data_IF_043746765823
#
_entry.id   IF_043746765823
#
_cell.length_a   1.000
_cell.length_b   1.000
_cell.length_c   1.000
_cell.angle_alpha   90.00
_cell.angle_beta   90.00
_cell.angle_gamma   90.00
#
_symmetry.space_group_name_H-M   'P 1'
#
loop_
_entity.id
_entity.type
_entity.pdbx_description
1 polymer ?
#
# COMPACT_ATOMS: atom_id res chain seq x y z
N UNK A 1 -0.71 16.04 -2.84
CA UNK A 1 0.00 14.72 -1.27
C UNK A 1 1.07 14.16 -1.79
N UNK A 2 1.85 13.29 -0.86
CA UNK A 2 2.81 12.64 -1.74
C UNK A 2 2.41 11.13 -0.27
N UNK A 3 2.75 10.08 -1.78
CA UNK A 3 2.67 8.50 -1.27
C UNK A 3 3.97 7.90 -0.67
N UNK A 4 4.22 7.08 -0.06
CA UNK A 4 4.94 6.44 -0.02
C UNK A 4 4.69 4.94 0.06
N UNK A 5 5.67 4.01 -0.85
CA UNK A 5 5.38 2.38 -1.16
C UNK A 5 6.34 1.62 -0.64
N UNK A 6 6.33 0.97 0.24
CA UNK A 6 7.24 1.02 1.73
C UNK A 6 7.33 -0.45 1.32
N UNK A 7 8.36 -1.44 1.25
CA UNK A 7 8.37 -2.90 1.20
C UNK A 7 8.15 -3.31 2.44
N UNK A 8 6.62 -4.47 2.26
CA UNK A 8 6.99 -4.99 3.51
C UNK A 8 7.63 -5.60 4.15
N UNK A 9 8.58 -6.66 3.36
CA UNK A 9 9.64 -7.56 4.38
C UNK A 9 10.78 -7.12 4.78
N UNK A 10 11.61 -7.43 5.74
CA UNK A 10 12.64 -6.79 6.11
C UNK A 10 13.75 -6.68 4.93
N UNK A 11 14.01 -6.10 4.28
CA UNK A 11 15.19 -6.77 3.27
C UNK A 11 17.12 -6.72 4.17
N UNK A 12 17.47 -7.76 3.55
CA UNK A 12 18.82 -7.16 3.73
C UNK A 12 20.07 -6.38 3.07
N UNK A 13 20.96 -6.07 3.76
CA UNK A 13 21.63 -4.89 3.71
C UNK A 13 22.13 -4.66 2.13
N UNK A 14 22.70 -6.22 1.88
CA UNK A 14 23.30 -6.25 0.64
C UNK A 14 22.19 -6.55 -0.43
N UNK A 15 20.59 -5.91 -0.60
CA UNK A 15 19.51 -5.74 -1.34
C UNK A 15 20.48 -4.96 -2.64
N UNK A 16 19.65 -5.88 -3.84
CA UNK A 16 19.70 -4.90 -4.99
C UNK A 16 18.30 -4.18 -5.53
N UNK A 17 18.57 -3.01 -5.63
CA UNK A 17 17.35 -2.85 -6.19
C UNK A 17 16.87 -2.85 -7.43
N UNK A 18 16.34 -3.14 -8.25
CA UNK A 18 16.02 -3.38 -9.76
C UNK A 18 15.33 -1.86 -10.17
N UNK A 19 15.17 -0.79 -9.49
CA UNK A 19 14.53 0.28 -9.86
C UNK A 19 15.43 1.68 -9.52
N UNK A 20 14.37 2.98 -10.11
CA UNK A 20 15.94 3.97 -9.57
C UNK A 20 15.31 4.24 -7.73
N UNK A 21 16.33 4.07 -7.05
CA UNK A 21 16.22 4.99 -5.88
C UNK A 21 16.21 6.19 -6.12
N UNK A 22 14.64 6.70 -5.20
CA UNK A 22 14.89 8.14 -5.16
C UNK A 22 15.28 8.69 -3.88
N UNK A 23 15.45 8.08 -2.86
CA UNK A 23 15.81 8.74 -1.56
C UNK A 23 16.92 7.58 -1.08
N UNK A 24 17.83 7.80 -1.29
CA UNK A 24 19.38 6.61 -0.85
C UNK A 24 19.18 6.52 1.31
N UNK A 25 18.65 7.47 1.80
CA UNK A 25 17.97 6.76 3.01
C UNK A 25 17.12 5.84 3.32
N UNK A 26 16.21 5.96 2.39
CA UNK A 26 14.98 4.84 2.58
C UNK A 26 14.82 4.29 0.73
N UNK A 27 15.93 3.34 0.72
CA UNK A 27 15.87 2.81 -0.92
C UNK A 27 14.76 2.08 -1.27
N UNK A 28 14.06 1.28 0.18
CA UNK A 28 13.07 0.42 -0.11
C UNK A 28 11.56 0.89 -0.01
N UNK A 29 11.72 2.45 -0.31
CA UNK A 29 10.35 3.13 -0.19
C UNK A 29 10.55 3.78 -1.64
N UNK A 30 9.43 3.53 -2.76
CA UNK A 30 9.23 4.44 -3.85
C UNK A 30 8.61 5.66 -3.53
N UNK A 31 8.67 6.83 -3.94
CA UNK A 31 7.56 8.10 -3.68
C UNK A 31 6.73 8.48 -4.80
N UNK A 32 5.53 8.49 -4.78
CA UNK A 32 4.65 9.59 -5.94
C UNK A 32 3.75 10.73 -5.60
N UNK A 33 4.00 11.50 -6.35
CA UNK A 33 2.74 12.55 -5.98
C UNK A 33 1.33 12.05 -6.57
N UNK A 34 0.64 12.78 -5.96
CA UNK A 34 -1.17 12.66 -6.17
C UNK A 34 -1.42 12.25 -7.40
N UNK A 35 -1.00 13.15 -8.50
CA UNK A 35 -1.13 13.18 -9.77
C UNK A 35 -0.24 12.11 -10.44
N UNK A 36 0.38 11.69 -10.45
CA UNK A 36 1.07 10.72 -11.06
C UNK A 36 0.46 9.27 -10.00
N UNK A 37 -0.12 8.92 -9.16
CA UNK A 37 -1.13 8.18 -8.59
C UNK A 37 -2.10 7.60 -9.00
N UNK A 38 -2.71 9.27 -9.37
CA UNK A 38 -4.33 9.36 -10.01
C UNK A 38 -3.92 9.00 -11.38
N UNK A 39 -2.81 8.87 -12.32
CA UNK A 39 -2.33 8.41 -13.56
C UNK A 39 -2.29 7.24 -13.69
N UNK A 40 -1.64 6.14 -12.27
CA UNK A 40 -1.48 5.03 -12.39
C UNK A 40 -2.75 4.33 -12.28
N UNK A 41 -3.40 4.61 -11.51
CA UNK A 41 -5.14 4.39 -11.06
C UNK A 41 -6.24 4.28 -12.16
N UNK A 42 -5.47 5.59 -13.31
CA UNK A 42 -6.41 5.38 -14.30
C UNK A 42 -6.32 4.43 -15.52
N UNK A 43 -4.75 4.25 -15.49
CA UNK A 43 -4.74 3.46 -16.72
C UNK A 43 -4.78 1.81 -15.68
N UNK A 44 -4.83 1.43 -14.53
CA UNK A 44 -5.42 0.21 -13.95
C UNK A 44 -6.17 0.05 -14.05
N UNK A 45 -7.35 1.01 -14.32
CA UNK A 45 -8.82 1.13 -14.22
C UNK A 45 -9.27 0.59 -16.07
N UNK A 46 -8.64 1.62 -16.96
CA UNK A 46 -8.33 1.05 -17.92
C UNK A 46 -8.41 -0.06 -18.58
N UNK A 47 -7.58 -0.97 -17.70
CA UNK A 47 -6.79 -1.75 -18.03
C UNK A 47 -7.30 -3.15 -17.41
N UNK A 48 -8.68 -2.67 -16.90
CA UNK A 48 -9.27 -3.71 -16.18
C UNK A 48 -8.97 -4.75 -14.71
N UNK A 49 -7.69 -3.75 -14.69
CA UNK A 49 -7.46 -4.34 -13.33
C UNK A 49 -7.55 -3.62 -11.59
N UNK A 50 -8.30 -2.62 -11.80
CA UNK A 50 -8.67 -1.88 -10.67
C UNK A 50 -10.58 -1.79 -10.90
N UNK A 51 -10.17 -2.52 -9.18
CA UNK A 51 -11.61 -2.81 -8.45
C UNK A 51 -12.35 -1.63 -7.70
N UNK A 52 -12.88 -0.88 -8.48
CA UNK A 52 -13.44 0.23 -8.13
C UNK A 52 -14.67 -0.14 -7.44
N UNK A 53 -15.37 -1.02 -7.00
CA UNK A 53 -16.73 -0.82 -6.15
C UNK A 53 -16.47 -1.58 -4.60
N UNK A 54 -15.17 -2.26 -4.79
CA UNK A 54 -14.45 -2.60 -2.98
C UNK A 54 -14.42 -1.32 -2.41
N UNK A 55 -14.51 -0.90 -1.74
CA UNK A 55 -14.88 0.53 -1.05
C UNK A 55 -14.60 -0.25 0.47
N UNK A 56 -13.92 0.06 0.99
CA UNK A 56 -13.89 0.02 2.58
C UNK A 56 -13.37 1.31 2.74
N UNK A 57 -14.19 1.68 4.43
CA UNK A 57 -13.86 3.08 4.91
C UNK A 57 -13.95 2.87 6.70
N UNK A 58 -13.37 4.20 6.71
CA UNK A 58 -12.84 3.92 8.55
C UNK A 58 -14.02 3.31 9.38
N UNK A 59 -14.98 2.92 8.82
CA UNK A 59 -15.95 2.33 9.66
C UNK A 59 -15.52 0.85 9.70
N UNK A 60 -14.54 0.17 9.13
CA UNK A 60 -14.36 -0.73 9.24
C UNK A 60 -13.57 -1.40 10.21
N UNK A 61 -12.16 -0.77 9.99
CA UNK A 61 -11.51 -0.63 11.43
C UNK A 61 -12.07 -0.18 12.71
N UNK A 62 -12.70 0.91 12.99
CA UNK A 62 -13.84 1.46 14.42
C UNK A 62 -14.29 -0.31 14.58
N UNK A 63 -15.07 -0.72 14.11
CA UNK A 63 -16.03 -2.18 14.02
C UNK A 63 -14.88 -3.13 15.07
N UNK A 64 -13.59 -3.51 14.00
CA UNK A 64 -12.34 -4.10 14.56
C UNK A 64 -12.28 -3.45 16.57
N UNK A 65 -11.61 -2.72 16.48
CA UNK A 65 -11.72 -1.84 17.99
C UNK A 65 -12.91 -1.73 18.96
N UNK A 66 -13.66 -1.64 18.63
CA UNK A 66 -15.11 -1.99 19.15
C UNK A 66 -15.36 -3.53 19.51
N UNK A 67 -14.70 -4.03 19.13
CA UNK A 67 -15.09 -5.95 19.23
C UNK A 67 -13.87 -5.71 20.90
N UNK A 68 -13.24 -5.20 20.31
CA UNK A 68 -11.73 -5.78 21.05
C UNK A 68 -12.07 -5.48 22.57
N UNK A 69 -13.61 -4.53 22.94
CA UNK A 69 -13.83 -4.02 24.55
C UNK A 69 -13.03 -3.12 24.57
N UNK A 70 -11.66 -2.55 24.35
CA UNK A 70 -11.02 -1.82 24.36
C UNK A 70 -11.19 -0.46 23.88
N UNK A 71 -11.33 0.95 24.78
CA UNK A 71 -11.27 2.38 24.18
C UNK A 71 -9.74 2.42 23.68
N UNK A 72 -10.12 3.45 22.37
CA UNK A 72 -9.05 3.79 21.67
C UNK A 72 -7.74 4.17 22.46
N UNK A 73 -7.92 5.13 23.89
CA UNK A 73 -7.05 5.65 24.52
C UNK A 73 -6.74 4.40 25.59
N UNK A 74 -7.46 3.37 26.01
CA UNK A 74 -6.78 2.06 26.75
C UNK A 74 -5.86 1.22 25.51
N UNK A 75 -6.14 1.67 24.79
CA UNK A 75 -5.26 0.81 23.28
C UNK A 75 -3.98 1.25 22.97
N UNK A 76 -4.29 2.35 23.04
CA UNK A 76 -2.95 3.65 22.96
C UNK A 76 -2.40 2.66 23.94
N UNK A 77 -2.64 3.33 25.50
CA UNK A 77 -1.67 3.05 26.38
C UNK A 77 -1.24 1.74 26.24
N UNK A 78 -1.91 0.39 26.28
CA UNK A 78 -1.40 -0.89 26.08
C UNK A 78 -0.42 -0.91 25.18
N UNK A 79 0.02 -0.05 23.95
CA UNK A 79 0.71 0.13 22.92
C UNK A 79 2.16 0.80 23.55
N UNK A 80 2.14 1.65 24.31
CA UNK A 80 3.28 2.02 24.69
C UNK A 80 4.05 1.18 25.97
N UNK A 81 2.84 0.48 26.79
CA UNK A 81 3.16 -0.72 27.57
C UNK A 81 4.04 -1.69 27.00
N UNK A 82 3.32 -1.85 25.98
CA UNK A 82 4.40 -3.47 24.62
C UNK A 82 5.13 -3.10 24.17
N UNK A 83 5.46 -1.54 23.76
CA UNK A 83 6.62 -1.57 22.35
C UNK A 83 7.34 -0.87 22.76
N UNK A 84 6.55 0.40 24.14
CA UNK A 84 7.95 1.92 24.07
C UNK A 84 8.30 1.61 25.86
N UNK A 85 7.88 0.34 26.18
CA UNK A 85 8.13 -0.12 28.30
C UNK A 85 7.28 0.78 28.69
N UNK A 86 6.80 1.42 28.50
CA UNK A 86 6.35 2.78 29.61
C UNK A 86 5.28 2.37 30.55
N UNK A 87 5.74 3.05 31.65
CA UNK A 87 5.64 2.69 33.35
C UNK A 87 3.91 3.32 33.06
N UNK A 88 2.50 2.25 32.49
CA UNK A 88 1.07 2.67 32.67
C UNK A 88 0.81 2.06 33.97
N UNK A 89 -0.20 2.98 34.43
CA UNK A 89 -1.23 2.69 35.62
C UNK A 89 -2.42 3.03 34.84
N UNK A 90 -3.36 2.11 35.74
CA UNK A 90 -3.47 0.54 35.62
C UNK A 90 -3.04 -0.33 34.75
N UNK A 91 -1.57 -1.22 35.58
CA UNK A 91 -0.99 -2.40 34.61
C UNK A 91 -1.95 -2.99 33.62
N UNK A 92 -1.98 -3.19 32.11
CA UNK A 92 -2.56 -4.17 31.27
C UNK A 92 -2.64 -5.30 32.10
N UNK A 93 -4.19 -5.45 32.05
CA UNK A 93 -4.17 -7.48 32.41
C UNK A 93 -4.23 -8.43 30.97
N UNK A 94 -3.63 -9.17 31.30
CA UNK A 94 -3.53 -10.33 30.10
C UNK A 94 -4.81 -10.68 29.26
N UNK A 95 -5.78 -10.41 30.12
CA UNK A 95 -7.00 -10.27 28.77
C UNK A 95 -7.10 -9.11 27.99
N UNK A 96 -6.60 -7.97 28.25
CA UNK A 96 -6.35 -6.23 27.89
C UNK A 96 -5.25 -6.77 26.38
N UNK A 97 -4.29 -7.12 27.04
CA UNK A 97 -2.95 -7.95 26.08
C UNK A 97 -4.07 -8.37 24.60
N UNK A 98 -4.18 -9.67 25.09
CA UNK A 98 -4.71 -10.67 24.37
C UNK A 98 -5.80 -9.84 23.63
N UNK A 99 -6.65 -8.83 24.06
CA UNK A 99 -7.40 -8.21 23.15
C UNK A 99 -7.25 -7.58 22.29
N UNK A 100 -5.90 -6.87 22.12
CA UNK A 100 -5.13 -5.62 21.54
C UNK A 100 -4.54 -6.15 20.26
N UNK A 101 -3.86 -7.87 20.87
CA UNK A 101 -3.51 -8.75 20.14
C UNK A 101 -4.10 -9.21 18.85
N UNK A 102 -5.33 -9.29 19.33
CA UNK A 102 -6.65 -9.76 18.58
C UNK A 102 -7.04 -8.62 17.41
N UNK A 103 -7.10 -7.89 18.16
CA UNK A 103 -7.35 -6.29 17.47
C UNK A 103 -6.70 -6.33 16.12
N UNK A 104 -5.07 -5.72 16.43
CA UNK A 104 -4.27 -5.65 15.56
C UNK A 104 -4.03 -6.84 14.68
N UNK A 105 -4.08 -8.26 14.74
CA UNK A 105 -4.29 -8.96 13.87
C UNK A 105 -5.44 -9.33 12.45
N UNK A 106 -6.71 -8.76 13.42
CA UNK A 106 -7.94 -8.57 12.24
C UNK A 106 -7.57 -6.87 11.75
N UNK A 107 -7.12 -6.04 12.11
CA UNK A 107 -6.47 -4.70 11.53
C UNK A 107 -5.54 -5.48 10.16
N UNK A 108 -4.28 -5.96 10.97
CA UNK A 108 -3.38 -6.68 9.44
C UNK A 108 -4.33 -7.56 8.39
N UNK A 109 -5.23 -7.85 8.75
CA UNK A 109 -5.88 -8.93 7.71
C UNK A 109 -7.30 -8.38 7.06
N UNK A 110 -7.93 -6.98 8.04
CA UNK A 110 -8.12 -5.84 7.06
C UNK A 110 -7.39 -5.31 6.00
N UNK A 111 -6.31 -4.62 6.47
CA UNK A 111 -5.30 -3.89 5.57
C UNK A 111 -4.55 -4.78 4.57
N UNK A 112 -4.86 -5.90 4.26
CA UNK A 112 -4.50 -7.10 3.52
C UNK A 112 -5.25 -7.18 2.49
N UNK A 113 -6.44 -7.14 2.69
CA UNK A 113 -7.97 -7.97 1.81
C UNK A 113 -7.49 -7.17 0.68
N UNK A 114 -7.58 -8.61 -0.51
CA UNK A 114 -7.69 -8.52 -1.41
C UNK A 114 -9.17 -8.58 -2.59
N UNK A 115 -8.93 -8.34 -3.31
CA UNK A 115 -10.41 -7.91 -4.11
C UNK A 115 -11.23 -9.43 -4.24
N UNK A 116 -12.20 -9.33 -4.05
CA UNK A 116 -13.13 -10.73 -4.42
C UNK A 116 -13.17 -10.82 -6.23
N UNK A 117 -12.95 -9.98 -6.69
CA UNK A 117 -13.09 -10.04 -8.24
C UNK A 117 -11.36 -10.87 -8.38
N UNK A 118 -11.42 -11.50 -9.16
CA UNK A 118 -10.11 -12.48 -9.43
C UNK A 118 -9.54 -11.52 -10.49
N UNK A 119 -7.71 -11.70 -10.21
CA UNK A 119 -6.95 -10.06 -11.47
C UNK A 119 -7.49 -8.89 -11.04
N UNK A 120 -7.84 -8.43 -10.08
CA UNK A 120 -7.87 -7.00 -9.74
C UNK A 120 -7.45 -6.55 -8.20
N UNK A 121 -6.90 -5.13 -7.97
CA UNK A 121 -6.25 -4.69 -7.23
C UNK A 121 -7.52 -3.68 -6.33
N UNK A 122 -7.90 -3.64 -5.43
CA UNK A 122 -8.80 -2.45 -4.39
C UNK A 122 -8.30 -0.75 -4.58
N UNK A 123 -9.75 -0.46 -5.47
CA UNK A 123 -9.23 1.19 -5.34
C UNK A 123 -8.79 1.38 -3.91
N UNK A 124 -9.26 1.12 -2.88
CA UNK A 124 -9.08 1.95 -1.49
C UNK A 124 -7.73 1.63 -0.97
N UNK A 125 -6.97 0.98 -1.56
CA UNK A 125 -5.64 0.93 -1.55
C UNK A 125 -4.81 1.95 -1.57
N UNK A 126 -5.18 2.81 -3.07
CA UNK A 126 -4.23 3.56 -3.24
C UNK A 126 -5.26 5.13 -2.63
N UNK A 127 -6.22 4.93 -2.63
CA UNK A 127 -7.63 6.10 -2.67
C UNK A 127 -6.86 6.64 -1.00
N UNK A 128 -6.68 5.94 0.12
CA UNK A 128 -6.64 6.35 1.38
C UNK A 128 -5.12 5.66 1.70
N UNK A 129 -4.70 6.58 2.54
CA UNK A 129 -3.38 6.33 2.44
C UNK A 129 -3.30 5.84 4.37
N UNK A 130 -3.67 4.77 4.47
CA UNK A 130 -3.93 4.27 5.89
C UNK A 130 -3.45 2.78 5.91
N UNK A 131 -2.11 2.53 5.19
CA UNK A 131 -1.13 1.66 5.60
C UNK A 131 -1.71 0.46 4.99
N UNK A 132 -2.48 0.21 3.95
CA UNK A 132 -3.16 -0.80 2.76
C UNK A 132 -1.90 -1.71 2.74
N UNK A 133 -1.72 -3.46 2.59
CA UNK A 133 -0.83 -3.66 2.17
C UNK A 133 -1.29 -4.34 0.52
N UNK A 134 -0.73 -4.08 0.05
CA UNK A 134 -0.65 -4.33 -1.59
C UNK A 134 0.16 -5.47 -1.52
N UNK A 135 -0.41 -6.83 -2.33
CA UNK A 135 0.22 -8.20 -1.93
C UNK A 135 0.78 -8.67 -2.97
N UNK A 136 1.10 -9.49 -2.75
CA UNK A 136 2.89 -9.94 -3.91
C UNK A 136 1.90 -10.07 -5.28
N UNK A 137 0.79 -10.76 -5.20
CA UNK A 137 -0.45 -11.37 -6.43
C UNK A 137 -0.92 -9.76 -6.47
N UNK A 138 -1.13 -8.51 -6.25
CA UNK A 138 -1.43 -7.44 -6.46
C UNK A 138 -0.08 -6.94 -7.00
N UNK A 139 0.76 -7.15 -6.41
CA UNK A 139 1.80 -6.43 -6.64
C UNK A 139 2.33 -6.85 -8.49
N UNK A 140 2.32 -8.75 -8.57
CA UNK A 140 2.63 -9.09 -9.98
C UNK A 140 1.48 -8.53 -11.07
N UNK A 141 0.09 -8.45 -10.73
CA UNK A 141 -0.57 -7.93 -11.69
C UNK A 141 -0.11 -6.74 -11.85
N UNK A 142 0.14 -5.79 -11.23
CA UNK A 142 0.46 -4.30 -11.66
C UNK A 142 1.80 -4.09 -12.11
N UNK A 143 2.96 -4.90 -12.13
CA UNK A 143 4.18 -5.02 -12.88
C UNK A 143 4.23 -5.95 -13.91
N UNK A 144 3.02 -6.58 -14.45
CA UNK A 144 2.89 -6.55 -15.54
C UNK A 144 2.06 -5.53 -16.93
N UNK A 145 0.87 -4.71 -15.94
CA UNK A 145 0.43 -3.92 -16.60
C UNK A 145 1.31 -2.75 -17.05
N UNK A 146 2.43 -2.46 -15.61
CA UNK A 146 3.74 -1.44 -15.99
C UNK A 146 4.76 -2.04 -16.61
N UNK A 147 4.56 -2.77 -17.14
CA UNK A 147 5.65 -3.75 -18.04
C UNK A 147 6.52 -2.72 -19.39
N UNK A 148 7.60 -2.04 -19.29
CA UNK A 148 8.13 -1.45 -21.01
C UNK A 148 7.33 -1.84 -22.03
N UNK A 149 7.20 -3.26 -22.38
CA UNK A 149 6.41 -2.73 -23.20
C UNK A 149 5.19 -3.03 -23.23
N UNK A 150 4.22 -3.24 -22.44
CA UNK A 150 2.70 -2.83 -22.71
C UNK A 150 2.69 -1.15 -22.19
N UNK A 151 3.46 -0.24 -21.16
CA UNK A 151 3.47 1.15 -21.01
C UNK A 151 3.90 1.71 -22.71
N UNK A 152 4.57 0.96 -23.56
CA UNK A 152 5.44 1.66 -24.93
C UNK A 152 3.78 1.25 -26.02
N UNK A 153 3.05 0.07 -25.93
CA UNK A 153 1.89 -0.61 -26.76
C UNK A 153 1.22 0.42 -26.68
N UNK A 154 0.97 1.01 -25.69
CA UNK A 154 -0.50 1.93 -24.59
C UNK A 154 0.29 3.25 -24.83
N UNK A 155 0.91 3.86 -25.59
CA UNK A 155 1.51 5.10 -25.81
C UNK A 155 0.39 6.59 -26.11
N UNK A 156 -0.25 5.99 -26.51
CA UNK A 156 -1.51 7.14 -26.67
C UNK A 156 -2.37 7.08 -25.55
N UNK A 157 -2.68 6.25 -24.56
CA UNK A 157 -3.79 6.17 -23.67
C UNK A 157 -2.90 7.14 -22.61
N UNK A 158 -1.56 6.72 -22.54
CA UNK A 158 -0.52 6.88 -21.65
C UNK A 158 -0.24 8.84 -21.96
N UNK A 159 -0.71 8.78 -23.32
CA UNK A 159 -0.07 10.25 -23.59
C UNK A 159 -1.50 11.26 -22.90
N UNK A 160 -2.80 10.71 -23.31
CA UNK A 160 -3.92 11.13 -22.94
C UNK A 160 -4.13 11.74 -21.40
N UNK A 161 -3.38 10.37 -20.62
CA UNK A 161 -3.99 10.22 -19.13
C UNK A 161 -2.66 11.45 -18.63
N UNK A 162 -1.48 11.86 -19.17
CA UNK A 162 -0.17 12.68 -18.97
C UNK A 162 -1.13 13.97 -19.19
N UNK A 163 -1.70 14.20 -20.20
CA UNK A 163 -2.32 15.59 -20.16
C UNK A 163 -3.46 15.65 -19.01
N UNK A 164 -4.14 14.36 -18.75
CA UNK A 164 -5.22 15.20 -17.74
C UNK A 164 -4.92 15.15 -16.68
N UNK A 165 -3.70 14.22 -16.18
CA UNK A 165 -2.86 14.30 -14.69
C UNK A 165 -2.26 15.55 -14.67
N UNK A 166 -1.43 16.27 -15.70
CA UNK A 166 -0.70 17.51 -16.08
C UNK A 166 0.41 17.46 -15.58
N UNK A 167 0.93 15.74 -15.97
CA UNK A 167 2.45 15.26 -15.76
C UNK A 167 2.87 15.42 -17.73
N UNK A 168 4.24 15.34 -17.15
CA UNK A 168 4.70 15.61 -18.76
C UNK A 168 4.69 13.89 -19.31
N UNK A 169 4.03 13.63 -20.69
CA UNK A 169 4.41 11.98 -21.07
C UNK A 169 5.40 11.12 -20.56
N UNK A 170 6.96 11.66 -21.20
CA UNK A 170 8.30 11.14 -21.03
C UNK A 170 8.29 10.86 -19.32
N UNK A 171 7.94 12.01 -18.50
CA UNK A 171 7.96 11.86 -17.22
C UNK A 171 7.13 10.67 -16.67
N UNK A 172 6.02 10.57 -16.70
CA UNK A 172 5.05 9.75 -16.60
C UNK A 172 5.21 8.48 -17.55
N UNK A 173 5.79 7.90 -18.20
CA UNK A 173 6.04 6.90 -18.86
C UNK A 173 7.12 6.04 -17.97
N UNK A 174 8.33 6.98 -18.00
CA UNK A 174 9.41 6.55 -17.14
C UNK A 174 9.33 6.35 -15.71
N UNK A 175 8.39 7.09 -15.15
CA UNK A 175 7.48 6.52 -13.78
C UNK A 175 6.95 5.31 -13.97
N UNK A 176 6.11 5.22 -14.49
CA UNK A 176 5.30 3.89 -14.78
C UNK A 176 6.07 2.28 -15.01
N UNK A 177 7.49 2.62 -15.55
CA UNK A 177 8.30 1.42 -15.76
C UNK A 177 8.90 1.57 -14.50
N UNK A 178 9.34 2.20 -14.01
CA UNK A 178 10.12 2.33 -12.64
C UNK A 178 9.53 1.77 -11.38
N UNK A 179 7.83 2.26 -11.71
CA UNK A 179 7.06 1.52 -11.05
C UNK A 179 6.23 0.15 -10.85
N UNK A 180 6.55 -0.64 -12.09
CA UNK A 180 6.43 -1.90 -12.54
C UNK A 180 7.73 -2.52 -11.88
N UNK A 181 8.83 -2.08 -12.05
CA UNK A 181 10.19 -2.63 -11.44
C UNK A 181 9.81 -2.95 -10.21
N UNK A 182 9.84 -1.89 -9.46
CA UNK A 182 9.27 -1.54 -7.93
C UNK A 182 8.24 -3.11 -7.39
N UNK A 183 6.81 -3.07 -8.39
CA UNK A 183 6.24 -3.83 -8.19
C UNK A 183 6.89 -5.39 -8.52
N UNK A 184 7.07 -5.48 -9.05
CA UNK A 184 7.69 -6.99 -9.90
C UNK A 184 8.95 -7.36 -8.06
N UNK A 185 9.86 -6.49 -8.07
CA UNK A 185 10.43 -6.95 -6.56
C UNK A 185 9.66 -6.96 -5.55
N UNK A 186 8.55 -5.68 -5.21
CA UNK A 186 7.75 -6.18 -3.74
C UNK A 186 7.09 -7.09 -3.78
N UNK A 187 6.59 -8.09 -4.86
CA UNK A 187 5.99 -9.94 -5.37
C UNK A 187 6.76 -11.05 -4.62
N UNK A 188 8.12 -10.44 -4.69
CA UNK A 188 9.07 -11.29 -4.14
C UNK A 188 9.72 -10.64 -2.48
N UNK A 189 9.08 -9.73 -2.01
CA UNK A 189 9.17 -9.62 -0.99
C UNK A 189 7.81 -8.73 0.02
N UNK A 190 7.36 -9.86 0.09
CA UNK A 190 5.76 -10.15 0.61
C UNK A 190 5.10 -8.95 0.40
N UNK A 191 5.21 -7.72 -0.97
CA UNK A 191 4.21 -6.64 -1.04
C UNK A 191 5.06 -5.18 -0.61
N UNK A 192 3.78 -4.86 -0.90
CA UNK A 192 4.78 -3.18 -0.23
C UNK A 192 3.44 -2.47 0.74
N UNK A 193 3.55 -1.66 1.50
CA UNK A 193 2.53 -0.94 2.58
C UNK A 193 2.35 0.65 1.56
N UNK A 194 0.95 0.95 1.40
CA UNK A 194 0.60 2.54 1.39
C UNK A 194 0.65 3.54 1.96
N UNK A 195 1.87 4.62 2.64
CA UNK A 195 1.86 5.75 3.30
C UNK A 195 1.93 7.02 2.78
#
# INVERSE_FOLDING_TARGET
MSYEFIIADNLPTTTVYPYKIKNSAAPATFFMNEDLVSAMMSILQIMDKLDTEDMLDDHCFNQIWLRSELTPARAEEIYLYLEDSEAIDPIPSQEEIDAFYQAQRDEDKLLAKESAKEGMVPVHKFATNDGWLVTTKECDLIAEVFSPELVGENYFVVSQIAILCKVSHQALESTLVEWGKFNLFASKHGGYRVN
#
